data_IF_451158649364
#
_entry.id   IF_451158649364
#
_cell.length_a   1.000
_cell.length_b   1.000
_cell.length_c   1.000
_cell.angle_alpha   90.00
_cell.angle_beta   90.00
_cell.angle_gamma   90.00
#
_symmetry.space_group_name_H-M   'P 1'
#
loop_
_entity.id
_entity.type
_entity.pdbx_description
1 polymer ?
#
# COMPACT_ATOMS: atom_id res chain seq x y z
N UNK A 1 -1.03 -5.71 -20.94
CA UNK A 1 0.06 -4.92 -20.60
C UNK A 1 -0.19 -5.00 -19.25
N UNK A 2 0.52 -5.52 -18.20
CA UNK A 2 0.49 -4.84 -16.79
C UNK A 2 1.01 -3.65 -16.64
N UNK A 3 0.40 -2.84 -16.12
CA UNK A 3 1.49 -1.10 -15.71
C UNK A 3 2.38 -1.77 -14.66
N UNK A 4 3.59 -1.19 -14.56
CA UNK A 4 4.51 -1.37 -13.41
C UNK A 4 3.62 -0.33 -12.06
N UNK A 5 3.90 -0.94 -10.99
CA UNK A 5 3.04 -0.29 -9.87
C UNK A 5 4.34 0.43 -9.21
N UNK A 6 4.29 1.71 -8.74
CA UNK A 6 5.36 2.19 -7.86
C UNK A 6 5.19 2.68 -6.81
N UNK A 7 6.13 2.36 -5.79
CA UNK A 7 5.90 2.80 -4.53
C UNK A 7 6.69 3.70 -4.36
N UNK A 8 6.51 4.99 -3.90
CA UNK A 8 7.99 6.03 -3.79
C UNK A 8 7.77 6.22 -2.24
N UNK A 9 9.01 5.43 -0.89
CA UNK A 9 8.44 5.86 0.28
C UNK A 9 8.82 7.08 0.73
N UNK A 10 9.51 7.69 -0.21
CA UNK A 10 10.35 9.24 0.18
C UNK A 10 9.02 10.30 0.34
N UNK A 11 8.34 10.00 -0.71
CA UNK A 11 7.42 10.58 -1.42
C UNK A 11 5.94 10.33 -0.55
N UNK A 12 5.89 9.23 -0.04
CA UNK A 12 4.77 8.73 0.75
C UNK A 12 3.47 8.55 -0.60
N UNK A 13 3.96 8.31 -2.00
CA UNK A 13 3.16 7.84 -2.96
C UNK A 13 3.50 6.11 -3.73
N UNK A 14 2.16 6.12 -4.48
CA UNK A 14 1.96 5.16 -5.37
C UNK A 14 1.60 5.24 -6.12
N UNK A 15 1.90 5.22 -7.14
CA UNK A 15 1.71 5.42 -8.62
C UNK A 15 1.05 4.25 -9.82
N UNK A 16 0.03 3.95 -10.34
CA UNK A 16 0.36 3.15 -11.10
C UNK A 16 -0.72 3.76 -12.69
N UNK A 17 -1.34 3.45 -13.59
CA UNK A 17 -2.11 3.73 -14.67
C UNK A 17 -1.94 5.01 -14.85
N UNK A 18 -0.78 5.85 -14.50
CA UNK A 18 0.09 7.34 -14.85
C UNK A 18 -0.83 8.24 -13.56
N UNK A 19 -1.05 7.48 -12.81
CA UNK A 19 -1.54 8.48 -11.55
C UNK A 19 -1.04 8.14 -10.06
N UNK A 20 -0.63 9.08 -9.88
CA UNK A 20 0.12 9.27 -8.40
C UNK A 20 -0.58 9.30 -7.06
N UNK A 21 -1.18 8.34 -6.25
CA UNK A 21 -2.34 8.74 -5.14
C UNK A 21 -1.48 8.56 -3.56
N UNK A 22 -1.65 9.17 -2.51
CA UNK A 22 -0.99 9.47 -1.02
C UNK A 22 -1.36 7.70 -0.71
N UNK A 23 -0.18 7.44 -0.37
CA UNK A 23 0.13 6.24 0.27
C UNK A 23 0.51 6.75 2.34
N UNK A 24 0.14 5.63 2.94
CA UNK A 24 1.10 5.43 4.51
C UNK A 24 1.71 4.72 4.51
N UNK A 25 3.16 4.52 4.93
CA UNK A 25 4.30 3.59 4.55
C UNK A 25 5.14 3.81 5.52
N UNK A 26 5.44 2.53 5.65
CA UNK A 26 6.53 2.60 7.48
C UNK A 26 8.29 2.26 6.84
N UNK A 27 8.60 2.40 8.25
CA UNK A 27 10.47 2.37 8.10
C UNK A 27 10.93 0.80 7.79
N UNK A 28 10.22 -0.39 7.53
CA UNK A 28 10.22 -1.52 7.55
C UNK A 28 9.50 -1.74 6.02
N UNK A 29 8.80 -0.75 5.65
CA UNK A 29 8.60 -1.13 4.02
C UNK A 29 9.86 -1.66 2.95
N UNK A 30 10.04 -2.97 2.52
CA UNK A 30 10.79 -3.46 1.29
C UNK A 30 11.46 -3.07 0.47
N UNK A 31 12.79 -2.38 0.08
CA UNK A 31 12.99 -1.92 -1.31
C UNK A 31 13.31 -2.81 -1.96
N UNK A 32 13.15 -2.57 -3.48
CA UNK A 32 13.11 -4.14 -4.62
C UNK A 32 12.32 -3.74 -5.61
N UNK A 33 12.25 -4.84 -6.12
CA UNK A 33 11.41 -5.43 -6.97
C UNK A 33 10.68 -6.59 -6.40
N UNK A 34 9.24 -6.58 -6.42
CA UNK A 34 7.94 -7.62 -6.12
C UNK A 34 7.31 -7.74 -6.84
N UNK A 35 6.49 -8.88 -7.21
CA UNK A 35 5.02 -9.37 -7.81
C UNK A 35 4.09 -9.57 -6.86
N UNK A 36 2.46 -8.87 -7.03
CA UNK A 36 1.69 -8.20 -6.76
C UNK A 36 1.05 -10.08 -6.76
N UNK A 37 0.76 -10.00 -5.58
CA UNK A 37 -0.37 -11.31 -5.78
C UNK A 37 -1.36 -10.84 -4.92
N UNK A 38 -2.76 -11.42 -5.57
CA UNK A 38 -4.12 -10.90 -4.86
C UNK A 38 -4.85 -11.94 -4.25
N UNK A 39 -5.00 -11.77 -2.81
CA UNK A 39 -5.18 -12.81 -2.02
C UNK A 39 -6.76 -12.19 -1.18
N UNK A 40 -7.39 -13.05 -1.23
CA UNK A 40 -8.57 -13.05 -0.27
C UNK A 40 -8.80 -13.26 1.26
N UNK A 41 -8.65 -12.73 2.24
CA UNK A 41 -8.71 -12.67 3.47
C UNK A 41 -9.98 -12.45 4.59
N UNK A 42 -10.35 -13.33 5.31
CA UNK A 42 -11.56 -13.22 6.36
C UNK A 42 -11.79 -11.83 7.61
N UNK A 43 -10.41 -11.25 7.43
CA UNK A 43 -10.36 -10.44 8.19
C UNK A 43 -11.03 -9.32 7.69
N UNK A 44 -12.04 -8.98 8.64
CA UNK A 44 -12.87 -7.91 8.44
C UNK A 44 -11.98 -6.86 8.43
N UNK A 45 -11.03 -6.03 9.29
CA UNK A 45 -10.32 -4.98 8.94
C UNK A 45 -9.56 -4.70 7.75
N UNK A 46 -9.38 -5.69 6.79
CA UNK A 46 -8.92 -5.41 5.61
C UNK A 46 -9.89 -5.35 4.46
N UNK A 47 -11.05 -5.87 4.36
CA UNK A 47 -12.11 -5.74 3.84
C UNK A 47 -12.40 -6.50 2.95
N UNK A 48 -12.20 -7.32 3.20
CA UNK A 48 -11.57 -8.85 2.27
C UNK A 48 -10.91 -9.06 1.36
N UNK A 49 -10.06 -8.36 0.62
CA UNK A 49 -8.99 -9.11 0.19
C UNK A 49 -7.67 -7.94 0.55
N UNK A 50 -6.67 -8.76 -0.11
CA UNK A 50 -5.24 -7.78 0.09
C UNK A 50 -4.63 -7.86 -1.16
N UNK A 51 -3.59 -7.26 -1.68
CA UNK A 51 -2.48 -7.73 -2.70
C UNK A 51 -1.10 -7.38 -1.79
N UNK A 52 -0.66 -8.67 -1.69
CA UNK A 52 0.39 -9.19 -1.20
C UNK A 52 1.73 -8.82 -2.05
N UNK A 53 2.63 -8.55 -1.47
CA UNK A 53 4.11 -8.57 -2.09
C UNK A 53 5.84 -9.45 -1.92
N UNK A 54 5.27 -9.07 -0.52
CA UNK A 54 6.68 -9.76 0.48
C UNK A 54 5.98 -11.20 1.66
N UNK A 55 6.32 -11.82 2.10
CA UNK A 55 6.25 -12.84 2.78
C UNK A 55 7.22 -13.37 3.44
N UNK A 56 7.68 -13.36 5.03
CA UNK A 56 8.56 -13.80 4.99
C UNK A 56 8.27 -15.05 6.38
N UNK A 57 8.82 -15.68 7.07
CA UNK A 57 8.15 -16.37 8.16
C UNK A 57 7.12 -15.57 9.21
N UNK A 58 7.63 -14.52 9.66
CA UNK A 58 7.06 -13.91 10.57
C UNK A 58 5.94 -12.88 10.20
N UNK A 59 5.97 -12.37 9.00
CA UNK A 59 4.93 -11.28 8.11
C UNK A 59 4.99 -11.80 7.10
N UNK A 60 3.38 -10.56 6.46
CA UNK A 60 2.98 -10.54 4.93
C UNK A 60 3.18 -8.93 5.24
N UNK A 61 3.97 -8.71 3.98
CA UNK A 61 3.56 -7.31 3.27
C UNK A 61 2.82 -7.32 2.50
N UNK A 62 1.75 -6.29 2.34
CA UNK A 62 0.50 -6.36 1.55
C UNK A 62 0.56 -4.36 1.35
N UNK A 63 -0.01 -4.31 0.19
CA UNK A 63 -0.86 -3.04 -0.06
C UNK A 63 -2.60 -3.16 0.22
N UNK A 64 -2.76 -2.37 1.06
CA UNK A 64 -4.38 -2.47 1.54
C UNK A 64 -4.82 -1.43 1.46
N UNK A 65 -6.62 -1.54 2.20
CA UNK A 65 -7.22 -0.19 2.80
C UNK A 65 -6.77 0.03 3.63
N UNK A 66 -6.25 1.87 4.14
CA UNK A 66 -6.31 2.18 4.90
C UNK A 66 -7.41 1.90 6.34
N UNK A 67 -6.74 1.32 7.83
CA UNK A 67 -7.12 0.68 8.68
C UNK A 67 -7.12 1.97 9.54
N UNK A 68 -8.14 2.67 10.24
CA UNK A 68 -8.28 3.56 11.57
C UNK A 68 -7.27 2.85 12.76
N UNK A 69 -6.18 3.07 12.97
CA UNK A 69 -5.70 2.64 14.62
C UNK A 69 -6.02 3.52 15.30
N UNK A 70 -7.12 3.67 16.60
CA UNK A 70 -7.34 4.83 18.09
C UNK A 70 -5.92 5.46 17.80
N UNK A 71 -5.45 6.48 17.82
CA UNK A 71 -4.39 7.52 18.61
C UNK A 71 -4.00 7.52 17.48
N UNK A 72 -3.42 7.05 16.35
CA UNK A 72 -2.55 7.02 15.37
C UNK A 72 -2.83 8.02 13.97
N UNK A 73 -4.19 8.45 13.91
CA UNK A 73 -4.73 9.58 13.52
C UNK A 73 -4.80 8.88 11.19
N UNK A 74 -4.79 7.84 11.25
CA UNK A 74 -4.50 7.29 9.66
C UNK A 74 -4.70 8.29 8.65
N UNK A 75 -6.32 7.90 8.77
CA UNK A 75 -7.08 8.60 8.03
C UNK A 75 -6.66 10.40 8.01
N UNK A 76 -6.26 11.21 8.73
CA UNK A 76 -5.90 12.31 8.92
C UNK A 76 -4.71 12.62 7.89
N UNK A 77 -3.67 11.72 8.38
CA UNK A 77 -2.35 11.75 7.80
C UNK A 77 -2.11 11.48 6.63
N UNK A 78 -3.14 10.47 5.65
CA UNK A 78 -3.45 10.23 4.59
C UNK A 78 -3.93 10.96 3.69
N UNK A 79 -4.55 12.17 4.09
CA UNK A 79 -5.13 13.04 3.60
C UNK A 79 -4.08 14.30 3.57
N UNK A 80 -2.77 14.54 4.26
CA UNK A 80 -1.66 15.17 4.69
C UNK A 80 -0.90 15.46 3.15
N UNK A 81 -0.99 16.86 2.63
CA UNK A 81 -0.57 17.16 1.64
C UNK A 81 1.01 16.94 2.22
N UNK A 82 1.91 16.80 3.20
CA UNK A 82 3.28 16.57 4.05
C UNK A 82 3.34 15.10 3.91
N UNK A 83 4.26 14.36 2.77
CA UNK A 83 4.77 12.90 3.05
C UNK A 83 5.36 13.05 4.39
N UNK A 84 5.89 13.50 4.52
CA UNK A 84 6.64 13.30 6.42
C UNK A 84 5.67 13.04 7.42
N UNK A 85 4.17 13.35 7.34
CA UNK A 85 3.05 12.62 7.92
C UNK A 85 2.53 11.57 7.27
N UNK A 86 3.03 10.89 6.14
CA UNK A 86 2.46 9.97 5.70
C UNK A 86 3.35 9.06 5.71
N UNK A 87 5.25 8.86 5.95
CA UNK A 87 6.31 8.03 5.89
C UNK A 87 6.28 7.38 7.33
N UNK A 88 6.77 6.55 7.78
CA UNK A 88 6.90 5.97 9.02
C UNK A 88 5.39 5.61 9.98
N UNK A 89 4.79 5.17 9.16
CA UNK A 89 3.71 5.22 10.13
C UNK A 89 3.06 3.49 10.23
N UNK A 90 2.99 2.98 9.04
CA UNK A 90 3.10 1.27 9.32
C UNK A 90 4.23 0.41 9.41
N UNK A 91 3.86 -0.73 9.70
CA UNK A 91 5.53 -1.77 10.36
C UNK A 91 6.12 -2.19 9.24
N UNK A 92 5.53 -1.70 7.98
CA UNK A 92 5.93 -2.09 6.37
C UNK A 92 5.32 -2.13 5.32
N UNK A 93 3.27 -2.55 5.76
CA UNK A 93 2.74 -2.82 4.61
C UNK A 93 2.51 -0.56 3.59
N UNK A 94 1.33 -1.14 2.67
CA UNK A 94 1.55 -0.06 2.13
C UNK A 94 -0.03 -0.08 2.00
N UNK A 95 -0.79 1.45 2.74
CA UNK A 95 -1.85 1.79 2.89
C UNK A 95 -2.36 3.01 2.00
N UNK A 96 -3.49 2.57 1.86
CA UNK A 96 -3.91 3.64 0.35
C UNK A 96 -5.58 3.76 0.70
N UNK A 97 -6.07 4.80 0.47
CA UNK A 97 -7.17 5.04 0.78
C UNK A 97 -8.33 3.89 -0.14
N UNK A 98 -9.37 3.51 -0.05
CA UNK A 98 -10.42 2.42 -0.24
C UNK A 98 -10.26 2.09 -1.87
N UNK A 99 -10.86 3.44 -1.76
CA UNK A 99 -11.18 3.53 -3.51
C UNK A 99 -10.13 3.17 -4.90
N UNK A 100 -8.50 4.19 -4.03
CA UNK A 100 -7.19 3.91 -4.65
C UNK A 100 -6.81 2.27 -4.88
N UNK A 101 -7.35 1.60 -3.50
CA UNK A 101 -7.15 0.12 -3.79
C UNK A 101 -8.03 -0.57 -4.62
N UNK A 102 -9.37 -0.22 -4.79
CA UNK A 102 -10.10 -0.62 -6.14
C UNK A 102 -9.69 -0.32 -7.40
N UNK A 103 -9.19 0.82 -7.36
CA UNK A 103 -8.79 1.19 -9.03
C UNK A 103 -7.43 0.04 -9.15
N UNK A 104 -6.09 -0.04 -8.19
CA UNK A 104 -5.15 -0.77 -8.12
C UNK A 104 -5.20 -2.22 -8.58
N UNK A 105 -6.75 -2.99 -7.87
CA UNK A 105 -6.89 -4.10 -8.27
C UNK A 105 -7.36 -3.97 -9.62
N UNK A 106 -8.30 -3.73 -10.21
CA UNK A 106 -9.09 -3.46 -11.24
C UNK A 106 -7.63 -3.67 -12.40
N UNK A 107 -7.08 -2.49 -12.21
CA UNK A 107 -6.04 -2.14 -13.00
C UNK A 107 -4.91 -2.91 -13.33
N UNK A 108 -4.12 -3.55 -12.08
CA UNK A 108 -2.59 -3.73 -11.35
C UNK A 108 -2.52 -4.97 -10.48
N UNK A 109 -3.75 -5.53 -10.32
CA UNK A 109 -3.94 -6.82 -9.29
C UNK A 109 -2.51 -7.64 -9.36
N UNK A 110 -2.15 -8.27 -10.72
CA UNK A 110 -0.49 -9.17 -10.81
C UNK A 110 0.76 -8.51 -11.83
N UNK A 111 0.22 -7.40 -11.45
CA UNK A 111 1.90 -6.52 -12.06
C UNK A 111 2.94 -6.68 -11.26
N UNK A 112 3.89 -6.41 -11.70
CA UNK A 112 5.38 -5.89 -10.89
C UNK A 112 4.90 -4.41 -10.02
N UNK A 113 5.64 -4.96 -9.36
CA UNK A 113 5.63 -3.80 -8.26
C UNK A 113 7.27 -3.11 -7.98
N UNK A 114 7.16 -2.13 -7.91
CA UNK A 114 8.52 -1.14 -7.32
C UNK A 114 8.83 -0.56 -6.66
N UNK A 115 9.33 -0.93 -5.56
CA UNK A 115 9.17 0.20 -4.48
C UNK A 115 10.80 0.74 -4.19
N UNK A 116 10.83 2.26 -4.17
CA UNK A 116 11.94 3.10 -3.53
C UNK A 116 12.09 3.73 -2.45
#
# INVERSE_FOLDING_TARGET
MFHDVIVDIAAALICFAATCHPALVGVDTPRGEFQLIHYTTPDPGYGGDILSFKETKDYLYCIHRVIDVPGQKRLERLKSPDAKRRNRITGGCVNVDPKVYEQLVKCCYASKLIIK
#
